data_IF_535578771568
#
_entry.id   IF_535578771568
#
_cell.length_a   1.000
_cell.length_b   1.000
_cell.length_c   1.000
_cell.angle_alpha   90.00
_cell.angle_beta   90.00
_cell.angle_gamma   90.00
#
_symmetry.space_group_name_H-M   'P 1'
#
loop_
_entity.id
_entity.type
_entity.pdbx_description
1 polymer ?
#
# COMPACT_ATOMS: atom_id res chain seq x y z
N UNK A 1 38.10 -2.31 -21.83
CA UNK A 1 37.33 -2.41 -20.14
C UNK A 1 35.80 -2.14 -20.91
N UNK A 2 34.95 -3.10 -21.72
CA UNK A 2 33.55 -2.94 -21.93
C UNK A 2 32.83 -2.83 -20.64
N UNK A 3 32.15 -1.96 -20.45
CA UNK A 3 31.24 -1.47 -19.21
C UNK A 3 30.00 -2.28 -19.88
N UNK A 4 29.74 -3.11 -19.24
CA UNK A 4 28.46 -4.06 -19.52
C UNK A 4 27.36 -2.86 -18.91
N UNK A 5 26.64 -2.91 -19.93
CA UNK A 5 25.60 -1.56 -19.73
C UNK A 5 24.69 -2.86 -19.10
N UNK A 6 24.55 -2.77 -17.67
CA UNK A 6 23.78 -3.58 -17.20
C UNK A 6 21.96 -2.95 -17.38
N UNK A 7 21.78 -4.16 -18.15
CA UNK A 7 20.25 -4.32 -18.99
C UNK A 7 19.32 -4.24 -17.75
N UNK A 8 18.72 -3.39 -17.24
CA UNK A 8 17.40 -3.06 -16.30
C UNK A 8 16.38 -3.43 -17.22
N UNK A 9 15.08 -4.10 -16.88
CA UNK A 9 13.83 -4.31 -17.24
C UNK A 9 12.90 -3.52 -15.77
N UNK A 10 11.93 -3.05 -16.56
CA UNK A 10 11.14 -2.35 -16.11
C UNK A 10 10.27 -3.23 -15.28
N UNK A 11 9.78 -3.47 -14.07
CA UNK A 11 8.81 -4.06 -13.66
C UNK A 11 7.73 -4.17 -14.31
N UNK A 12 6.75 -3.10 -14.31
CA UNK A 12 5.83 -2.44 -14.88
C UNK A 12 5.22 -2.30 -16.30
N UNK A 13 6.11 -1.90 -16.92
CA UNK A 13 6.23 -1.78 -18.27
C UNK A 13 6.98 -3.06 -19.24
N UNK A 14 7.83 -3.86 -18.75
CA UNK A 14 8.79 -4.83 -19.32
C UNK A 14 9.17 -4.15 -19.92
N UNK A 15 9.64 -3.02 -20.24
CA UNK A 15 10.76 -1.98 -21.09
C UNK A 15 12.22 -2.00 -20.52
N UNK A 16 12.92 -2.22 -21.53
CA UNK A 16 14.57 -2.52 -20.96
C UNK A 16 15.70 -1.00 -20.93
N UNK A 17 16.35 -0.89 -20.61
CA UNK A 17 17.28 0.74 -20.49
C UNK A 17 17.32 0.74 -22.36
N UNK A 18 17.14 -0.12 -23.27
CA UNK A 18 16.87 0.67 -24.77
C UNK A 18 16.05 1.80 -24.96
N UNK A 19 14.86 1.19 -24.27
CA UNK A 19 13.28 2.30 -24.37
C UNK A 19 12.83 2.78 -23.60
N UNK A 20 13.68 2.74 -22.42
CA UNK A 20 12.81 3.59 -21.15
C UNK A 20 14.17 4.28 -20.38
N UNK A 21 13.78 5.06 -19.75
CA UNK A 21 15.44 5.48 -18.15
C UNK A 21 14.98 5.28 -17.19
N UNK A 22 16.05 5.02 -16.39
CA UNK A 22 16.41 4.33 -15.24
C UNK A 22 16.70 5.53 -14.09
N UNK A 23 16.75 6.78 -14.63
CA UNK A 23 17.39 8.02 -13.83
C UNK A 23 17.17 8.11 -12.01
N UNK A 24 15.55 8.69 -12.18
CA UNK A 24 14.83 9.02 -10.65
C UNK A 24 14.93 7.74 -10.13
N UNK A 25 14.74 8.00 -8.74
CA UNK A 25 14.88 6.87 -7.80
C UNK A 25 13.01 6.75 -7.40
N UNK A 26 12.52 5.58 -7.63
CA UNK A 26 11.38 5.04 -7.44
C UNK A 26 11.27 4.48 -6.08
N UNK A 27 10.81 5.38 -5.09
CA UNK A 27 10.67 4.79 -3.88
C UNK A 27 9.03 3.82 -3.67
N UNK A 28 9.66 2.66 -3.24
CA UNK A 28 8.81 1.59 -2.84
C UNK A 28 7.08 2.08 -2.36
N UNK A 29 7.60 2.72 -1.07
CA UNK A 29 6.82 3.09 -0.23
C UNK A 29 7.09 4.73 -0.27
N UNK A 30 5.73 5.44 -0.66
CA UNK A 30 6.37 7.13 -0.94
C UNK A 30 7.18 7.94 1.05
N UNK A 31 8.03 8.88 -0.02
CA UNK A 31 9.00 9.05 0.88
C UNK A 31 7.95 10.17 2.08
N UNK A 32 6.89 10.47 1.55
CA UNK A 32 5.82 11.15 2.51
C UNK A 32 5.05 9.96 3.41
N UNK A 33 5.03 9.14 3.58
CA UNK A 33 4.58 8.26 4.52
C UNK A 33 6.11 7.74 5.20
N UNK A 34 7.00 8.55 5.07
CA UNK A 34 8.57 7.83 6.10
C UNK A 34 9.29 6.63 4.98
N UNK A 35 8.85 6.13 3.79
CA UNK A 35 9.46 5.56 3.18
C UNK A 35 11.38 5.53 2.73
N UNK A 36 12.48 4.59 2.63
CA UNK A 36 13.39 5.06 2.36
C UNK A 36 14.03 4.09 1.65
N UNK A 37 13.19 3.21 0.72
CA UNK A 37 14.08 2.31 0.32
C UNK A 37 13.16 2.20 -1.38
N UNK A 38 14.22 2.43 -2.32
CA UNK A 38 13.78 2.12 -3.85
C UNK A 38 13.65 0.90 -4.22
N UNK A 39 13.18 0.52 -5.35
CA UNK A 39 13.52 -0.23 -6.23
C UNK A 39 14.19 -0.04 -7.64
N UNK A 40 14.99 -0.49 -8.18
CA UNK A 40 15.82 -0.05 -8.95
C UNK A 40 15.46 -0.48 -10.30
N UNK A 41 14.08 -1.64 -10.25
CA UNK A 41 13.89 -1.73 -11.71
C UNK A 41 12.24 -1.07 -11.77
N UNK A 42 12.45 0.14 -11.60
CA UNK A 42 11.29 0.69 -12.14
C UNK A 42 11.66 2.33 -13.11
N UNK A 43 11.02 2.03 -14.17
CA UNK A 43 11.65 3.09 -14.99
C UNK A 43 10.85 4.44 -15.00
N UNK A 44 11.53 5.80 -15.66
CA UNK A 44 10.98 7.09 -15.09
C UNK A 44 9.72 7.60 -15.25
N UNK A 45 9.36 6.82 -16.78
CA UNK A 45 7.99 6.84 -16.99
C UNK A 45 7.10 5.91 -16.41
N UNK A 46 7.09 4.95 -15.27
CA UNK A 46 6.12 4.02 -14.45
C UNK A 46 6.07 4.77 -13.23
N UNK A 47 7.72 5.50 -12.80
CA UNK A 47 7.73 5.93 -11.44
C UNK A 47 6.72 7.72 -11.88
N UNK A 48 7.08 8.42 -12.54
CA UNK A 48 6.27 9.36 -12.88
C UNK A 48 4.46 8.94 -12.64
N UNK A 49 4.02 8.08 -13.74
CA UNK A 49 2.80 7.50 -13.56
C UNK A 49 1.88 7.49 -12.22
N UNK A 50 3.14 6.70 -10.91
CA UNK A 50 2.58 6.64 -9.82
C UNK A 50 2.16 7.72 -9.11
N UNK A 51 3.35 8.30 -8.90
CA UNK A 51 3.56 10.00 -8.23
C UNK A 51 2.32 11.13 -8.46
N UNK A 52 2.03 11.03 -10.15
CA UNK A 52 1.77 12.23 -10.79
C UNK A 52 0.31 11.92 -10.92
N UNK A 53 -1.03 13.45 -10.38
CA UNK A 53 -2.12 13.32 -10.95
C UNK A 53 -2.17 13.34 -12.32
N UNK A 54 -1.55 14.16 -13.13
CA UNK A 54 -1.90 14.59 -14.34
C UNK A 54 -1.74 12.96 -15.30
N UNK A 55 -1.31 11.96 -14.91
CA UNK A 55 -1.37 10.60 -15.82
C UNK A 55 -3.08 10.01 -15.56
N UNK A 56 -3.76 10.60 -14.90
CA UNK A 56 -4.96 9.96 -14.25
C UNK A 56 -6.30 10.94 -14.34
N UNK A 57 -5.57 11.93 -16.08
CA UNK A 57 -7.05 12.76 -16.05
C UNK A 57 -7.26 13.62 -14.67
N UNK A 58 -6.13 14.38 -14.08
CA UNK A 58 -6.66 15.20 -12.94
C UNK A 58 -7.62 14.30 -11.97
N UNK A 59 -8.01 13.19 -11.72
CA UNK A 59 -8.48 12.02 -10.40
C UNK A 59 -7.08 12.15 -9.33
N UNK A 60 -7.15 11.12 -8.62
CA UNK A 60 -6.50 10.93 -7.43
C UNK A 60 -5.03 10.37 -8.38
N UNK A 61 -4.08 11.01 -7.56
CA UNK A 61 -2.27 10.55 -7.94
C UNK A 61 -2.99 8.54 -6.94
N UNK A 62 -1.97 8.11 -7.54
CA UNK A 62 -2.23 6.45 -6.84
C UNK A 62 -1.20 6.79 -5.23
N UNK A 63 0.26 7.27 -5.34
CA UNK A 63 0.80 7.76 -4.01
C UNK A 63 0.16 8.40 -3.32
N UNK A 64 -0.68 9.32 -3.91
CA UNK A 64 -1.08 10.51 -2.62
C UNK A 64 -2.42 9.75 -2.15
N UNK A 65 -3.17 8.58 -2.88
CA UNK A 65 -4.30 8.05 -2.20
C UNK A 65 -3.64 6.86 -1.40
N UNK A 66 -2.81 6.34 -1.62
CA UNK A 66 -1.87 5.04 -0.32
C UNK A 66 -1.42 6.13 0.51
N UNK A 67 -1.13 7.01 0.59
CA UNK A 67 -0.71 8.12 1.59
C UNK A 67 -1.37 8.80 2.53
N UNK A 68 -2.78 9.02 1.58
CA UNK A 68 -4.01 9.15 2.84
C UNK A 68 -4.65 8.63 3.50
N UNK A 69 -4.53 7.86 2.99
CA UNK A 69 -4.98 5.64 3.96
C UNK A 69 -3.96 5.33 4.85
N UNK A 70 -2.76 6.06 5.29
CA UNK A 70 -1.84 5.03 5.74
C UNK A 70 -0.93 6.26 6.69
N UNK A 71 -1.49 7.24 5.98
CA UNK A 71 -0.62 8.70 6.93
C UNK A 71 -1.23 9.09 8.32
N UNK A 72 -2.51 8.68 8.89
CA UNK A 72 -3.33 8.73 10.28
C UNK A 72 -2.92 8.03 11.21
N UNK A 73 -2.50 6.22 10.60
CA UNK A 73 -2.25 5.05 11.46
C UNK A 73 -0.82 5.59 12.22
N UNK A 74 0.43 6.00 10.78
CA UNK A 74 1.60 6.55 10.92
C UNK A 74 2.35 6.91 11.98
N UNK A 75 1.14 8.48 11.94
CA UNK A 75 0.90 9.55 12.57
C UNK A 75 0.91 9.19 13.79
N UNK A 76 -0.40 8.22 14.22
CA UNK A 76 -0.79 7.58 15.76
C UNK A 76 0.71 6.97 16.68
N UNK A 77 0.90 5.74 15.67
CA UNK A 77 2.32 5.26 16.15
C UNK A 77 3.39 5.91 16.25
N UNK A 78 4.01 7.22 15.53
CA UNK A 78 5.12 8.32 16.33
C UNK A 78 4.79 9.12 17.26
N UNK A 79 3.23 9.04 17.97
CA UNK A 79 3.10 9.84 18.86
C UNK A 79 3.81 8.83 20.22
N UNK A 80 3.85 10.01 21.38
CA UNK A 80 4.12 9.60 22.80
C UNK A 80 6.42 9.30 22.45
N UNK A 81 6.65 9.46 21.76
CA UNK A 81 8.19 9.05 21.20
C UNK A 81 8.95 10.07 20.74
N UNK A 82 10.05 10.60 21.14
CA UNK A 82 11.40 11.17 20.53
C UNK A 82 11.37 10.44 19.71
N UNK A 83 10.86 10.35 18.26
CA UNK A 83 11.67 10.17 16.83
C UNK A 83 13.12 9.58 16.85
N UNK A 84 14.08 9.24 16.50
CA UNK A 84 15.09 8.49 16.34
C UNK A 84 15.64 9.19 15.06
N UNK A 85 15.02 9.79 14.18
CA UNK A 85 14.87 9.76 13.11
C UNK A 85 14.15 11.01 12.83
N UNK A 86 14.80 11.92 11.91
CA UNK A 86 13.95 12.99 11.09
C UNK A 86 12.60 12.19 10.73
N UNK A 87 11.19 12.39 11.13
CA UNK A 87 10.50 12.44 10.61
C UNK A 87 9.14 13.91 10.24
N UNK A 88 9.12 13.53 9.04
CA UNK A 88 8.27 14.87 7.98
C UNK A 88 6.69 14.95 8.89
N UNK A 89 6.73 16.15 8.60
CA UNK A 89 5.06 16.75 9.42
C UNK A 89 4.18 15.39 8.74
N UNK A 90 2.82 15.94 9.88
CA UNK A 90 1.79 15.26 9.01
C UNK A 90 0.52 16.11 8.16
N UNK A 91 0.99 15.68 6.88
CA UNK A 91 0.48 16.45 5.88
C UNK A 91 -0.54 15.34 4.95
N UNK A 92 -2.05 16.02 5.08
CA UNK A 92 -3.36 15.05 4.43
C UNK A 92 -3.78 16.28 3.66
N UNK A 93 -4.31 16.08 2.41
CA UNK A 93 -5.29 16.51 1.43
C UNK A 93 -6.86 16.43 2.61
N UNK A 94 -7.40 15.43 3.15
CA UNK A 94 -8.97 15.09 3.58
C UNK A 94 -8.67 15.01 4.84
N UNK A 95 -7.66 14.93 6.02
CA UNK A 95 -7.65 14.75 7.13
C UNK A 95 -6.87 15.93 7.82
N UNK A 96 -6.96 16.29 9.10
CA UNK A 96 -6.59 16.90 10.01
C UNK A 96 -6.45 16.24 11.38
N UNK A 97 -5.20 16.18 12.09
CA UNK A 97 -4.79 15.99 13.26
C UNK A 97 -4.32 16.70 14.07
N UNK A 98 -5.43 17.15 15.23
CA UNK A 98 -5.31 18.19 16.18
C UNK A 98 -5.12 17.49 17.42
N UNK A 99 -3.92 17.77 18.14
CA UNK A 99 -3.35 17.38 19.53
C UNK A 99 -3.59 18.19 20.37
N UNK A 100 -3.92 17.85 21.84
CA UNK A 100 -4.58 18.22 22.60
C UNK A 100 -4.38 17.92 24.27
N UNK A 101 -3.31 18.30 24.64
CA UNK A 101 -2.94 17.29 26.35
C UNK A 101 -3.08 15.57 26.02
N UNK A 102 -1.93 15.32 24.92
CA UNK A 102 -1.78 13.80 24.31
C UNK A 102 -3.11 13.01 24.22
N UNK A 103 -4.35 13.83 23.55
CA UNK A 103 -5.98 13.22 23.11
C UNK A 103 -5.31 13.96 21.93
N UNK A 104 -6.20 12.77 20.68
CA UNK A 104 -5.82 13.16 19.33
C UNK A 104 -7.23 13.53 18.89
N UNK A 105 -7.57 14.27 17.81
CA UNK A 105 -8.90 14.57 17.23
C UNK A 105 -8.60 14.62 15.66
N UNK A 106 -9.15 13.37 15.38
CA UNK A 106 -8.77 13.81 13.77
C UNK A 106 -10.13 14.72 13.31
N UNK A 107 -9.55 15.37 12.42
CA UNK A 107 -11.16 16.45 11.99
C UNK A 107 -10.84 15.91 10.05
N UNK A 108 -12.17 15.67 10.01
CA UNK A 108 -12.43 15.43 8.13
C UNK A 108 -12.70 17.03 7.67
N UNK A 109 -11.36 16.92 6.67
CA UNK A 109 -11.44 18.43 6.05
C UNK A 109 -13.01 18.43 4.54
N UNK A 110 -13.72 19.63 4.05
CA UNK A 110 -14.53 19.81 3.07
C UNK A 110 -13.98 18.90 2.18
N UNK A 111 -12.60 19.02 1.70
CA UNK A 111 -12.01 17.93 0.30
C UNK A 111 -12.45 16.48 0.18
N UNK A 112 -12.55 16.05 1.49
CA UNK A 112 -13.08 14.51 1.84
C UNK A 112 -14.21 14.67 1.78
N UNK A 113 -15.47 14.78 2.07
CA UNK A 113 -16.63 15.09 1.76
C UNK A 113 -17.16 14.94 0.15
N UNK A 114 -16.69 15.90 -0.48
CA UNK A 114 -16.77 15.84 -1.71
C UNK A 114 -15.82 14.97 -2.70
N UNK A 115 -15.01 14.43 -2.45
CA UNK A 115 -13.97 13.20 -2.56
C UNK A 115 -14.95 12.23 -3.23
N UNK A 116 -14.67 11.75 -4.45
CA UNK A 116 -15.29 10.53 -5.14
C UNK A 116 -14.60 9.24 -4.75
N UNK A 117 -15.52 8.57 -3.22
CA UNK A 117 -14.83 7.27 -2.38
C UNK A 117 -14.48 6.07 -3.47
N UNK A 118 -15.60 5.85 -4.68
CA UNK A 118 -15.08 4.95 -5.56
C UNK A 118 -13.81 4.94 -6.21
N UNK A 119 -13.09 6.12 -6.65
CA UNK A 119 -12.21 7.28 -7.49
C UNK A 119 -11.19 6.91 -6.12
N UNK A 120 -11.33 7.48 -5.27
CA UNK A 120 -10.16 7.33 -4.16
C UNK A 120 -9.75 5.81 -3.80
N UNK A 121 -10.60 5.19 -3.47
CA UNK A 121 -10.20 3.36 -3.01
C UNK A 121 -9.95 2.80 -4.47
N UNK A 122 -10.11 3.12 -5.52
CA UNK A 122 -9.50 2.63 -6.81
C UNK A 122 -8.44 2.98 -6.82
N UNK A 123 -7.83 4.37 -6.88
CA UNK A 123 -6.62 4.69 -6.79
C UNK A 123 -6.01 3.99 -5.19
N UNK A 124 -6.29 4.03 -4.30
CA UNK A 124 -5.74 3.73 -3.20
C UNK A 124 -5.57 1.87 -3.31
N UNK A 125 -6.38 0.86 -3.93
CA UNK A 125 -6.03 -0.18 -4.21
C UNK A 125 -5.02 -0.92 -5.06
N UNK A 126 -5.03 0.35 -6.13
CA UNK A 126 -3.53 0.43 -7.08
C UNK A 126 -2.51 0.70 -6.56
N UNK A 127 -2.28 1.45 -5.44
CA UNK A 127 -1.52 1.84 -4.43
C UNK A 127 -0.60 0.89 -3.85
N UNK A 128 -1.38 -0.24 -3.31
CA UNK A 128 -1.35 -0.84 -1.99
C UNK A 128 -0.83 -2.45 -3.62
N UNK A 129 -0.60 -2.53 -4.43
CA UNK A 129 -0.82 -3.28 -5.26
C UNK A 129 0.80 -2.97 -5.36
N UNK A 130 1.06 -1.46 -6.30
CA UNK A 130 2.01 -0.59 -6.49
C UNK A 130 3.09 -1.17 -5.08
N UNK A 131 3.06 -0.35 -4.11
CA UNK A 131 4.00 -1.24 -3.06
C UNK A 131 4.34 -2.07 -2.47
N UNK A 132 3.15 -3.14 -2.05
CA UNK A 132 3.54 -5.02 -2.56
C UNK A 132 4.27 -5.33 -3.17
N UNK A 133 4.22 -4.61 -4.99
CA UNK A 133 4.93 -5.33 -6.22
C UNK A 133 6.42 -4.97 -5.78
N UNK A 134 6.52 -3.53 -5.68
CA UNK A 134 7.89 -2.79 -6.07
C UNK A 134 8.63 -3.59 -4.81
N UNK A 135 8.12 -3.72 -3.74
CA UNK A 135 8.64 -4.26 -1.90
C UNK A 135 9.07 -5.92 -2.62
N UNK A 136 8.12 -6.73 -3.54
CA UNK A 136 8.43 -8.28 -3.52
C UNK A 136 9.26 -7.74 -4.48
N UNK A 137 9.47 -7.25 -5.13
CA UNK A 137 10.49 -7.40 -6.45
C UNK A 137 11.82 -6.70 -5.76
N UNK A 138 11.86 -5.86 -4.84
CA UNK A 138 13.01 -5.31 -4.07
C UNK A 138 13.77 -6.31 -3.01
N UNK A 139 13.34 -7.12 -2.64
CA UNK A 139 13.25 -7.74 -1.71
C UNK A 139 13.70 -9.46 -2.17
N UNK A 140 12.75 -9.91 -3.04
CA UNK A 140 13.05 -11.21 -3.77
C UNK A 140 12.97 -11.21 -4.99
N UNK A 141 13.62 -10.42 -5.73
CA UNK A 141 13.94 -10.51 -7.14
C UNK A 141 13.05 -10.93 -8.03
N UNK A 142 11.71 -11.37 -7.74
CA UNK A 142 10.73 -11.43 -8.72
C UNK A 142 9.87 -10.07 -8.93
N UNK A 143 9.08 -10.40 -9.96
CA UNK A 143 7.88 -9.62 -10.65
C UNK A 143 7.99 -9.47 -11.86
N UNK A 144 8.50 -10.50 -12.63
CA UNK A 144 9.16 -10.19 -14.32
C UNK A 144 8.22 -11.46 -15.05
N UNK A 145 7.25 -12.14 -14.14
CA UNK A 145 6.69 -13.34 -14.64
C UNK A 145 5.34 -12.93 -15.34
N UNK A 146 4.80 -13.37 -15.57
CA UNK A 146 3.71 -13.51 -16.31
C UNK A 146 2.36 -13.35 -15.85
N UNK A 147 2.55 -14.29 -14.68
CA UNK A 147 1.47 -14.69 -13.45
C UNK A 147 0.75 -13.10 -12.55
N UNK A 148 2.37 -11.84 -13.08
CA UNK A 148 2.21 -10.81 -12.45
C UNK A 148 1.35 -10.05 -13.13
N UNK A 149 0.70 -10.23 -14.38
CA UNK A 149 0.41 -9.53 -15.42
C UNK A 149 -0.81 -8.47 -14.82
N UNK A 150 -1.89 -9.51 -14.38
CA UNK A 150 -3.08 -9.08 -13.61
C UNK A 150 -2.45 -7.77 -12.75
N UNK A 151 -1.48 -7.59 -11.71
CA UNK A 151 -1.19 -6.46 -11.27
C UNK A 151 -0.79 -5.63 -11.96
N UNK A 152 0.26 -5.77 -13.08
CA UNK A 152 0.14 -4.42 -14.15
C UNK A 152 -0.84 -4.14 -14.97
N UNK A 153 -1.74 -5.20 -15.11
CA UNK A 153 -3.16 -4.60 -15.86
C UNK A 153 -3.61 -3.55 -15.05
N UNK A 154 -4.15 -3.86 -13.89
CA UNK A 154 -4.97 -2.91 -12.53
C UNK A 154 -4.35 -1.76 -12.15
N UNK A 155 -2.87 -2.00 -11.46
CA UNK A 155 -1.89 -1.27 -10.71
C UNK A 155 -1.56 0.15 -12.33
N UNK A 156 -0.70 -0.49 -13.24
CA UNK A 156 -0.08 0.43 -14.08
C UNK A 156 -0.67 0.56 -15.41
N UNK A 157 -1.92 0.04 -15.56
CA UNK A 157 -2.39 0.08 -17.09
C UNK A 157 -4.23 0.24 -16.76
N UNK A 158 -4.76 0.47 -15.07
CA UNK A 158 -5.88 0.61 -14.93
C UNK A 158 -6.83 -0.38 -15.56
N UNK A 159 -6.50 -1.57 -15.77
CA UNK A 159 -7.14 -2.43 -16.35
C UNK A 159 -8.41 -3.29 -15.78
N UNK A 160 -9.60 -3.86 -15.65
CA UNK A 160 -10.06 -4.52 -14.13
C UNK A 160 -10.66 -3.80 -13.26
N UNK A 161 -11.05 -4.56 -12.11
CA UNK A 161 -11.03 -4.29 -10.97
C UNK A 161 -10.56 -5.56 -9.70
N UNK A 162 -9.11 -5.31 -9.34
CA UNK A 162 -9.16 -6.79 -8.71
C UNK A 162 -9.67 -6.24 -7.25
N UNK A 163 -10.23 -7.37 -6.45
CA UNK A 163 -10.96 -7.49 -5.12
C UNK A 163 -9.68 -7.26 -3.80
N UNK A 164 -10.20 -6.56 -3.14
CA UNK A 164 -9.27 -6.37 -1.97
C UNK A 164 -9.79 -6.43 -0.62
N UNK A 165 -9.55 -7.19 -0.11
CA UNK A 165 -10.03 -7.46 1.68
C UNK A 165 -9.76 -6.58 2.12
N UNK A 166 -10.28 -6.16 3.65
CA UNK A 166 -9.48 -5.24 4.20
C UNK A 166 -10.43 -6.02 5.80
N UNK A 167 -9.18 -6.25 6.57
CA UNK A 167 -9.33 -7.00 7.50
C UNK A 167 -9.63 -6.24 9.06
N UNK A 168 -10.55 -6.15 9.57
CA UNK A 168 -11.13 -5.30 11.39
C UNK A 168 -10.26 -5.74 12.04
N UNK A 169 -9.29 -5.32 12.67
CA UNK A 169 -9.06 -5.46 13.83
C UNK A 169 -9.96 -5.68 15.27
N UNK A 170 -9.75 -7.13 15.96
CA UNK A 170 -10.69 -7.43 16.92
C UNK A 170 -9.56 -6.76 18.42
N UNK A 171 -8.18 -7.17 18.41
CA UNK A 171 -6.94 -6.46 19.23
C UNK A 171 -6.59 -5.22 18.80
N UNK A 172 -6.38 -4.32 19.91
CA UNK A 172 -5.84 -3.14 19.33
C UNK A 172 -4.52 -2.73 19.66
N UNK A 173 -3.76 -3.85 19.85
CA UNK A 173 -2.52 -4.17 20.31
C UNK A 173 -1.65 -4.73 19.08
N UNK A 174 -0.82 -3.87 18.45
CA UNK A 174 0.05 -4.13 17.05
C UNK A 174 0.99 -4.41 17.17
N UNK A 175 2.04 -5.53 17.11
CA UNK A 175 3.19 -5.92 16.97
C UNK A 175 3.87 -5.30 15.97
N UNK A 176 4.98 -3.81 16.34
CA UNK A 176 5.77 -3.21 15.25
C UNK A 176 6.75 -2.95 16.32
N UNK A 177 7.89 -2.84 15.66
CA UNK A 177 9.04 -1.94 16.38
C UNK A 177 8.35 -0.46 16.22
N UNK A 178 8.97 0.05 17.16
CA UNK A 178 8.75 2.11 17.01
C UNK A 178 9.38 2.33 15.80
N UNK A 179 10.65 1.66 15.04
CA UNK A 179 11.22 2.25 14.13
C UNK A 179 10.36 1.62 12.90
N UNK A 180 9.61 1.16 12.69
CA UNK A 180 8.52 0.82 11.59
C UNK A 180 7.46 1.77 11.52
N UNK A 181 7.05 2.35 12.23
CA UNK A 181 6.63 4.11 12.36
C UNK A 181 7.67 5.24 11.19
N UNK A 182 8.50 5.09 12.22
CA UNK A 182 9.57 5.95 11.46
C UNK A 182 9.83 5.48 10.27
N UNK A 183 10.31 4.18 10.02
CA UNK A 183 10.85 4.27 8.32
C UNK A 183 10.33 2.78 7.95
N UNK A 184 8.66 3.10 7.71
CA UNK A 184 8.32 1.63 7.19
C UNK A 184 8.64 0.99 6.09
N UNK A 185 8.76 -0.57 6.52
CA UNK A 185 9.03 -1.67 5.30
C UNK A 185 7.93 -2.56 5.19
N UNK A 186 7.66 -3.23 4.33
CA UNK A 186 6.62 -3.72 3.91
C UNK A 186 7.57 -5.47 4.63
N UNK A 187 7.20 -6.26 5.45
CA UNK A 187 7.70 -7.26 6.03
C UNK A 187 6.64 -8.58 5.36
N UNK A 188 7.47 -9.27 4.43
CA UNK A 188 6.61 -10.50 4.10
C UNK A 188 6.41 -11.84 5.05
N UNK A 189 5.53 -12.49 5.33
CA UNK A 189 5.65 -13.36 5.99
C UNK A 189 6.08 -13.36 7.12
N UNK A 190 5.51 -12.49 8.02
CA UNK A 190 5.83 -11.70 9.28
C UNK A 190 5.17 -12.63 10.24
N UNK A 191 3.87 -12.54 10.29
CA UNK A 191 2.98 -12.91 11.14
C UNK A 191 2.65 -14.33 10.35
N UNK A 192 2.54 -15.15 11.07
CA UNK A 192 1.79 -16.71 10.98
C UNK A 192 0.31 -16.61 10.75
N UNK A 193 -0.53 -15.75 10.34
CA UNK A 193 -1.88 -15.24 10.22
C UNK A 193 -1.89 -14.75 8.91
N UNK A 194 -0.73 -14.08 8.33
CA UNK A 194 -0.97 -13.82 6.90
C UNK A 194 -0.75 -14.78 5.54
N UNK A 195 -1.86 -14.71 5.18
CA UNK A 195 -2.25 -16.10 4.16
C UNK A 195 -1.24 -15.74 3.03
N UNK A 196 -0.56 -16.75 2.37
CA UNK A 196 0.16 -16.56 1.03
C UNK A 196 0.44 -17.76 0.25
N UNK A 197 0.15 -17.74 -0.95
CA UNK A 197 0.31 -19.04 -1.80
C UNK A 197 0.81 -18.32 -3.65
N UNK A 198 0.31 -19.15 -4.34
CA UNK A 198 0.93 -18.82 -5.88
C UNK A 198 -0.25 -17.85 -6.48
N UNK A 199 -1.28 -17.60 -5.45
CA UNK A 199 -2.87 -16.57 -6.30
C UNK A 199 -2.67 -15.51 -5.48
N UNK A 200 -2.70 -15.71 -4.27
CA UNK A 200 -3.09 -14.99 -2.97
C UNK A 200 -2.11 -13.99 -2.13
N UNK A 201 -2.07 -12.91 -1.97
CA UNK A 201 -1.23 -12.87 -0.98
C UNK A 201 -1.87 -11.71 0.25
N UNK A 202 -1.42 -11.90 1.67
CA UNK A 202 -1.77 -10.72 2.59
C UNK A 202 -0.42 -9.92 2.88
N UNK A 203 -0.87 -8.65 3.39
CA UNK A 203 0.21 -8.23 4.31
C UNK A 203 -0.61 -7.54 5.37
N UNK A 204 0.34 -6.79 6.09
CA UNK A 204 0.48 -6.01 7.33
C UNK A 204 1.25 -5.02 7.27
N UNK A 205 0.35 -3.26 7.02
CA UNK A 205 1.20 -1.99 7.37
C UNK A 205 0.87 -1.27 7.59
N UNK A 206 1.28 -0.61 8.73
CA UNK A 206 0.80 0.45 9.79
C UNK A 206 -0.26 -0.26 10.15
N UNK A 207 -0.04 -0.91 11.28
CA UNK A 207 -1.89 -2.31 11.90
C UNK A 207 -2.88 -2.03 11.08
N UNK A 208 -2.82 -2.27 9.40
CA UNK A 208 -3.42 -2.75 8.55
C UNK A 208 -3.40 -4.05 8.19
N UNK A 209 -4.25 -4.54 8.00
CA UNK A 209 -4.59 -6.16 7.50
C UNK A 209 -5.27 -6.01 5.56
N UNK A 210 -4.48 -6.10 5.05
CA UNK A 210 -5.21 -6.49 3.40
C UNK A 210 -4.79 -7.78 2.93
N UNK A 211 -5.49 -8.05 1.96
CA UNK A 211 -5.46 -9.59 1.47
C UNK A 211 -6.06 -9.41 -0.02
N UNK A 212 -5.41 -10.22 -1.13
CA UNK A 212 -5.39 -9.61 -2.21
C UNK A 212 -4.72 -10.68 -3.12
N UNK A 213 -5.50 -10.89 -4.51
CA UNK A 213 -5.08 -11.46 -5.80
C UNK A 213 -3.30 -11.20 -6.20
N UNK A 214 -2.53 -12.19 -6.54
CA UNK A 214 -1.23 -12.07 -7.23
C UNK A 214 -0.99 -12.17 -8.07
N UNK A 215 -2.00 -13.39 -8.64
CA UNK A 215 -1.85 -13.92 -10.22
C UNK A 215 -3.50 -14.07 -10.25
N UNK A 216 -2.88 -14.80 -11.83
CA UNK A 216 -4.84 -14.65 -12.27
C UNK A 216 -5.62 -15.89 -11.32
N UNK A 217 -6.91 -15.81 -11.13
CA UNK A 217 -7.94 -16.42 -10.07
C UNK A 217 -9.43 -16.13 -10.70
N UNK A 218 -10.26 -17.30 -10.60
CA UNK A 218 -11.43 -17.18 -10.64
C UNK A 218 -12.15 -16.82 -9.14
N UNK A 219 -13.48 -16.55 -9.43
CA UNK A 219 -14.63 -15.60 -8.37
C UNK A 219 -14.31 -16.93 -7.13
N UNK A 220 -14.85 -18.47 -7.45
CA UNK A 220 -14.74 -19.65 -6.62
C UNK A 220 -13.21 -19.47 -5.86
N UNK A 221 -12.22 -19.25 -6.41
CA UNK A 221 -10.52 -19.32 -5.86
C UNK A 221 -10.72 -18.03 -4.88
N UNK A 222 -11.18 -16.72 -5.15
CA UNK A 222 -11.73 -15.88 -4.37
C UNK A 222 -12.10 -16.43 -2.97
N UNK A 223 -13.41 -16.76 -3.23
CA UNK A 223 -14.14 -16.82 -1.76
C UNK A 223 -13.96 -17.83 -1.14
N UNK A 224 -13.09 -18.80 -1.93
CA UNK A 224 -12.39 -19.91 -1.33
C UNK A 224 -11.07 -19.42 -0.18
N UNK A 225 -10.48 -18.71 -0.76
CA UNK A 225 -9.38 -17.65 -0.05
C UNK A 225 -9.85 -17.07 1.10
N UNK A 226 -10.96 -16.28 0.81
CA UNK A 226 -11.42 -15.13 1.95
C UNK A 226 -12.47 -15.99 2.67
N UNK A 227 -12.50 -17.27 2.62
CA UNK A 227 -13.51 -18.26 3.70
C UNK A 227 -12.16 -18.74 4.69
N UNK A 228 -11.30 -18.80 4.00
CA UNK A 228 -9.74 -20.07 5.05
C UNK A 228 -9.24 -18.88 5.69
N UNK A 229 -9.02 -17.58 4.76
CA UNK A 229 -8.47 -16.81 5.17
C UNK A 229 -8.95 -15.97 6.81
N UNK A 230 -10.32 -15.85 6.60
CA UNK A 230 -11.02 -15.21 7.93
C UNK A 230 -11.37 -16.46 9.12
N UNK A 231 -11.14 -17.60 8.53
CA UNK A 231 -11.08 -18.71 9.94
C UNK A 231 -10.15 -18.54 10.43
N UNK A 232 -8.79 -18.29 9.68
CA UNK A 232 -7.43 -18.59 10.47
C UNK A 232 -7.00 -17.39 11.71
N UNK A 233 -8.14 -16.35 11.26
CA UNK A 233 -7.82 -15.05 11.36
C UNK A 233 -9.07 -14.83 12.45
N UNK A 234 -10.07 -15.53 13.01
CA UNK A 234 -11.18 -14.80 13.89
C UNK A 234 -10.60 -14.65 15.09
N UNK A 235 -9.34 -15.22 15.89
CA UNK A 235 -8.80 -14.65 16.98
C UNK A 235 -8.06 -13.25 17.13
N UNK A 236 -8.11 -12.75 15.63
CA UNK A 236 -7.63 -11.13 16.12
C UNK A 236 -8.40 -10.13 15.27
N UNK A 237 -9.14 -10.71 14.24
CA UNK A 237 -10.01 -10.13 13.77
C UNK A 237 -11.26 -10.23 13.84
N UNK A 238 -12.20 -8.98 13.14
CA UNK A 238 -13.87 -9.47 13.73
C UNK A 238 -14.39 -9.92 12.45
N UNK A 239 -14.00 -9.29 11.23
CA UNK A 239 -14.27 -9.52 9.97
C UNK A 239 -13.12 -9.31 9.25
N UNK A 240 -14.17 -9.79 7.73
CA UNK A 240 -13.44 -9.04 6.37
C UNK A 240 -14.19 -8.92 5.08
N UNK A 241 -13.86 -7.54 4.52
CA UNK A 241 -15.09 -6.86 3.70
C UNK A 241 -14.18 -6.30 2.70
N UNK A 242 -14.47 -7.00 1.66
CA UNK A 242 -13.93 -6.97 0.27
C UNK A 242 -14.25 -5.38 -0.13
N UNK A 243 -13.18 -4.25 -0.20
CA UNK A 243 -13.15 -2.59 -0.31
C UNK A 243 -13.94 -2.14 -1.34
N UNK A 244 -14.72 -1.44 -1.05
CA UNK A 244 -15.48 -0.79 -2.52
C UNK A 244 -15.29 0.74 -3.06
N UNK A 245 -15.48 1.39 -1.12
CA UNK A 245 -15.52 2.84 -1.12
C UNK A 245 -14.71 2.70 0.09
N UNK A 246 -13.51 4.21 0.11
CA UNK A 246 -12.34 4.65 0.70
C UNK A 246 -12.74 4.32 2.58
N UNK A 247 -14.11 4.57 2.70
CA UNK A 247 -14.68 4.67 3.88
C UNK A 247 -14.38 3.17 4.35
N UNK A 248 -14.36 2.14 3.24
CA UNK A 248 -14.63 0.64 4.23
C UNK A 248 -13.41 0.22 5.10
N UNK A 249 -12.60 1.16 4.64
CA UNK A 249 -11.46 0.94 5.52
C UNK A 249 -11.40 1.67 6.98
N UNK A 250 -11.05 1.37 8.19
CA UNK A 250 -11.26 1.92 9.16
C UNK A 250 -9.22 2.87 9.32
N UNK A 251 -9.36 3.76 8.19
CA UNK A 251 -8.14 4.21 8.47
C UNK A 251 -7.96 5.14 10.12
N UNK A 252 -8.23 5.04 10.85
CA UNK A 252 -8.46 5.45 12.11
C UNK A 252 -7.66 4.69 12.70
N UNK A 253 -7.66 3.41 12.45
CA UNK A 253 -7.17 2.12 13.73
C UNK A 253 -8.42 2.43 15.02
N UNK A 254 -9.62 2.88 15.19
CA UNK A 254 -10.63 3.51 16.09
C UNK A 254 -10.47 1.73 17.15
N UNK A 255 -9.57 0.75 17.35
CA UNK A 255 -9.55 -0.06 17.91
C UNK A 255 -8.82 0.42 19.21
N UNK A 256 -8.19 1.20 18.92
CA UNK A 256 -6.86 2.02 19.80
C UNK A 256 -7.54 3.04 20.48
N UNK A 257 -8.64 3.51 20.76
CA UNK A 257 -9.16 4.40 21.20
C UNK A 257 -9.57 4.11 22.39
N UNK A 258 -9.81 2.61 22.21
CA UNK A 258 -10.54 1.61 23.31
C UNK A 258 -9.57 1.39 24.46
#
# INVERSE_FOLDING_TARGET
>A
MTNSINQKKCIWCLKSTSEVTFIKKAHTIPKSLGGQNFNRNVCDDCNYYFGNRDSHNGKYSIEVALKEAFSISRKRFLLGGIPKRKVGEFKSQFFEMKERKGKFRLGVKPSFMFASQLELCRAFKRGLYKMYFEELNRQKKVGFESSYDIIRSFSRYNLGDLPVLYFTRKIGVMIFFKSEAETPILYFSRMNYLYLDSQFAEIEFLGHVFGFPIAPFTKEEFENYASKSIEMKKDFFIEANIISKFTDIDISLNIMNN
#
